data_IF_178990544295
#
_entry.id   IF_178990544295
#
_cell.length_a   1.000
_cell.length_b   1.000
_cell.length_c   1.000
_cell.angle_alpha   90.00
_cell.angle_beta   90.00
_cell.angle_gamma   90.00
#
_symmetry.space_group_name_H-M   'P 1'
#
loop_
_entity.id
_entity.type
_entity.pdbx_description
1 polymer ?
#
# COMPACT_ATOMS: atom_id res chain seq x y z
N UNK A 1 -4.26 9.45 -13.44
CA UNK A 1 -3.80 8.46 -14.02
C UNK A 1 -2.51 8.14 -12.90
N UNK A 2 -1.60 6.83 -13.54
CA UNK A 2 -0.81 6.19 -12.93
C UNK A 2 0.35 5.92 -14.27
N UNK A 3 1.25 6.30 -13.87
CA UNK A 3 2.63 6.06 -14.46
C UNK A 3 3.28 4.81 -14.26
N UNK A 4 3.50 3.47 -15.30
CA UNK A 4 4.16 2.29 -15.50
C UNK A 4 5.07 2.11 -16.16
N UNK A 5 6.47 1.64 -15.91
CA UNK A 5 7.48 1.39 -16.60
C UNK A 5 7.51 -0.10 -15.78
N UNK A 6 8.74 -0.91 -16.91
CA UNK A 6 9.08 -2.41 -16.36
C UNK A 6 10.58 -2.38 -16.58
N UNK A 7 11.23 -3.70 -15.89
CA UNK A 7 12.61 -3.86 -16.49
C UNK A 7 12.94 -5.52 -15.75
N UNK A 8 13.81 -5.94 -16.16
CA UNK A 8 14.35 -7.25 -16.33
C UNK A 8 15.12 -7.59 -15.21
N UNK A 9 15.87 -6.36 -15.13
CA UNK A 9 17.44 -6.09 -14.40
C UNK A 9 17.09 -5.19 -13.31
N UNK A 10 15.99 -3.81 -13.16
CA UNK A 10 16.17 -2.97 -12.15
C UNK A 10 16.93 -1.67 -13.01
N UNK A 11 17.61 -1.96 -13.40
CA UNK A 11 18.87 -1.07 -14.27
C UNK A 11 18.28 -0.59 -15.10
N UNK A 12 17.87 -1.35 -16.69
CA UNK A 12 17.38 -0.84 -17.73
C UNK A 12 16.07 -0.67 -17.70
N UNK A 13 15.34 0.21 -18.09
CA UNK A 13 13.67 0.22 -18.02
C UNK A 13 12.90 0.99 -19.24
N UNK A 14 11.77 0.07 -19.58
CA UNK A 14 11.02 0.85 -20.18
C UNK A 14 10.57 2.02 -20.75
N UNK A 15 10.26 2.89 -21.58
CA UNK A 15 9.42 4.16 -21.88
C UNK A 15 8.28 3.78 -20.35
N UNK A 16 7.78 5.07 -20.08
CA UNK A 16 7.11 5.43 -19.08
C UNK A 16 5.21 4.99 -19.96
N UNK A 17 4.45 4.92 -19.57
CA UNK A 17 3.21 4.47 -20.02
C UNK A 17 2.15 4.64 -18.89
N UNK A 18 1.21 5.88 -19.38
CA UNK A 18 0.22 6.18 -18.73
C UNK A 18 -0.95 5.13 -18.41
N UNK A 19 -1.70 4.76 -17.34
CA UNK A 19 -3.14 4.06 -17.25
C UNK A 19 -3.67 4.56 -16.71
N UNK A 20 -4.76 5.30 -17.70
CA UNK A 20 -5.44 6.05 -17.17
C UNK A 20 -6.84 5.75 -15.99
N UNK A 21 -6.63 5.33 -15.09
CA UNK A 21 -7.24 4.48 -13.70
C UNK A 21 -8.17 5.28 -13.50
N UNK A 22 -8.52 6.74 -13.49
CA UNK A 22 -9.30 7.88 -12.75
C UNK A 22 -10.42 8.67 -13.84
N UNK A 23 -10.13 7.99 -14.84
CA UNK A 23 -10.92 8.70 -16.31
C UNK A 23 -12.83 8.83 -16.29
N UNK A 24 -13.30 7.79 -15.73
CA UNK A 24 -14.64 7.72 -15.19
C UNK A 24 -15.01 8.22 -13.69
N UNK A 25 -13.94 8.79 -12.96
CA UNK A 25 -14.61 9.60 -12.12
C UNK A 25 -14.53 10.94 -11.94
N UNK A 26 -15.48 11.26 -12.45
CA UNK A 26 -15.39 13.08 -12.15
C UNK A 26 -14.75 13.60 -11.08
N UNK A 27 -13.97 14.83 -10.86
CA UNK A 27 -13.66 15.57 -9.58
C UNK A 27 -12.47 15.13 -8.92
N UNK A 28 -12.18 13.91 -9.81
CA UNK A 28 -11.46 13.18 -8.83
C UNK A 28 -9.75 14.32 -8.59
N UNK A 29 -9.77 13.91 -7.34
CA UNK A 29 -8.63 15.15 -7.00
C UNK A 29 -7.08 14.42 -6.99
N UNK A 30 -6.97 12.94 -6.78
CA UNK A 30 -5.31 12.47 -6.68
C UNK A 30 -5.25 11.19 -7.05
N UNK A 31 -4.60 10.32 -7.43
CA UNK A 31 -4.26 8.84 -7.53
C UNK A 31 -2.52 8.73 -6.70
N UNK A 32 -2.86 8.36 -5.56
CA UNK A 32 -1.57 8.65 -4.64
C UNK A 32 -1.05 7.20 -4.25
N UNK A 33 -0.09 6.75 -3.47
CA UNK A 33 0.67 5.37 -3.62
C UNK A 33 0.47 4.22 -3.73
N UNK A 34 0.34 4.17 -5.74
CA UNK A 34 0.35 2.80 -6.38
C UNK A 34 0.86 2.14 -5.86
N UNK A 35 0.27 0.42 -5.70
CA UNK A 35 1.12 -0.65 -5.30
C UNK A 35 0.34 -1.48 -6.07
N UNK A 36 1.01 -2.72 -6.54
CA UNK A 36 1.06 -3.95 -6.99
C UNK A 36 1.07 -5.02 -6.39
N UNK A 37 0.20 -5.86 -6.61
CA UNK A 37 0.10 -7.09 -6.01
C UNK A 37 -0.15 -8.64 -7.47
N UNK A 38 0.56 -9.36 -7.71
CA UNK A 38 0.47 -9.87 -8.36
C UNK A 38 0.15 -11.57 -7.61
N UNK A 39 -1.64 -12.02 -7.44
CA UNK A 39 -2.31 -13.11 -6.93
C UNK A 39 -1.51 -14.46 -8.22
N UNK A 40 -0.72 -15.33 -7.38
CA UNK A 40 -0.53 -16.49 -8.41
C UNK A 40 -1.72 -17.78 -8.99
N UNK A 41 -2.74 -17.27 -8.15
CA UNK A 41 -3.59 -18.38 -8.33
C UNK A 41 -4.64 -18.52 -9.40
N UNK A 42 -4.78 -16.71 -9.69
CA UNK A 42 -5.40 -16.45 -10.98
C UNK A 42 -4.46 -15.88 -11.97
N UNK A 43 -3.03 -16.08 -12.02
CA UNK A 43 -2.38 -15.26 -12.83
C UNK A 43 -2.61 -13.55 -12.98
N UNK A 44 -3.13 -13.28 -12.10
CA UNK A 44 -3.74 -11.55 -12.62
C UNK A 44 -2.89 -10.76 -11.22
N UNK A 45 -2.70 -9.35 -11.88
CA UNK A 45 -2.02 -8.40 -11.25
C UNK A 45 -2.48 -7.32 -10.76
N UNK A 46 -3.23 -7.04 -9.42
CA UNK A 46 -4.12 -5.99 -8.92
C UNK A 46 -3.17 -4.92 -8.35
N UNK A 47 -3.45 -4.17 -9.85
CA UNK A 47 -2.86 -2.12 -9.08
C UNK A 47 -4.02 -1.64 -8.43
N UNK A 48 -3.31 -0.98 -7.32
CA UNK A 48 -4.94 -0.24 -6.55
C UNK A 48 -3.79 0.89 -5.54
N UNK A 49 -4.45 2.04 -5.59
CA UNK A 49 -4.47 3.21 -4.97
C UNK A 49 -5.39 3.86 -4.23
N UNK A 50 -4.96 5.00 -4.06
CA UNK A 50 -5.90 5.98 -2.96
C UNK A 50 -6.33 7.18 -4.02
N UNK A 51 -7.37 7.41 -3.43
CA UNK A 51 -7.92 8.62 -4.15
C UNK A 51 -9.29 9.34 -3.57
N UNK A 52 -9.22 10.63 -3.92
CA UNK A 52 -10.35 10.93 -3.18
C UNK A 52 -11.44 11.68 -4.22
N UNK A 53 -12.56 10.99 -4.31
CA UNK A 53 -13.96 11.71 -5.76
C UNK A 53 -14.88 12.40 -4.49
N UNK A 54 -14.89 13.30 -4.31
CA UNK A 54 -15.92 14.45 -3.79
C UNK A 54 -17.39 13.63 -3.81
N UNK A 55 -17.84 13.63 -3.03
CA UNK A 55 -19.48 13.58 -2.61
C UNK A 55 -19.68 12.37 -3.18
N UNK A 56 -18.74 11.11 -2.95
CA UNK A 56 -18.67 9.64 -3.00
C UNK A 56 -18.57 9.05 -2.10
N UNK A 57 -18.34 9.88 -0.56
CA UNK A 57 -18.21 8.96 0.65
C UNK A 57 -18.74 9.99 1.64
N UNK A 58 -19.35 9.72 2.62
CA UNK A 58 -19.98 10.99 3.72
C UNK A 58 -18.62 11.48 4.34
N UNK A 59 -18.62 13.04 4.12
CA UNK A 59 -17.75 13.88 4.58
C UNK A 59 -17.22 13.50 6.36
N UNK A 60 -15.52 13.46 5.91
CA UNK A 60 -14.88 13.50 7.05
C UNK A 60 -14.51 14.73 7.55
N UNK A 61 -14.39 14.92 8.96
CA UNK A 61 -13.75 16.56 9.48
C UNK A 61 -12.07 16.32 8.97
N UNK A 62 -11.72 17.35 8.42
CA UNK A 62 -9.93 17.21 7.55
C UNK A 62 -9.40 18.56 8.58
N UNK A 63 -8.02 18.56 8.76
CA UNK A 63 -7.38 19.53 8.66
C UNK A 63 -7.46 20.48 7.75
N UNK A 64 -7.04 21.71 7.97
CA UNK A 64 -7.10 22.53 7.11
C UNK A 64 -6.07 22.29 5.81
N UNK A 65 -5.00 21.94 6.27
CA UNK A 65 -3.81 20.96 5.25
C UNK A 65 -4.55 20.32 4.31
N UNK A 66 -5.68 19.65 4.77
CA UNK A 66 -6.20 18.73 3.97
C UNK A 66 -7.02 18.83 3.00
N UNK A 67 -7.74 19.80 3.35
CA UNK A 67 -9.08 20.83 2.60
C UNK A 67 -9.76 19.47 2.12
N UNK A 68 -10.74 18.79 3.01
CA UNK A 68 -11.51 17.54 2.37
C UNK A 68 -11.12 16.69 1.81
N UNK A 69 -10.07 16.08 1.89
CA UNK A 69 -9.55 14.96 1.52
C UNK A 69 -9.41 13.64 2.02
N UNK A 70 -10.82 13.32 1.85
CA UNK A 70 -11.26 11.42 2.12
C UNK A 70 -10.86 10.48 1.18
N UNK A 71 -9.89 9.60 1.42
CA UNK A 71 -10.00 9.04 0.40
C UNK A 71 -10.69 7.44 0.09
N UNK A 72 -10.40 6.89 -0.69
CA UNK A 72 -10.72 5.63 -0.62
C UNK A 72 -9.46 4.42 -1.57
N UNK A 73 -9.44 3.43 -1.31
CA UNK A 73 -8.74 2.74 -2.25
C UNK A 73 -9.41 2.34 -3.17
N UNK A 74 -8.71 1.72 -4.64
CA UNK A 74 -9.42 1.69 -5.91
C UNK A 74 -8.75 0.98 -6.84
N UNK A 75 -8.68 -0.04 -7.24
CA UNK A 75 -8.42 -0.67 -8.00
C UNK A 75 -8.47 -1.12 -9.59
N UNK A 76 -7.55 -1.44 -10.44
CA UNK A 76 -8.11 -2.15 -11.48
C UNK A 76 -7.35 -3.71 -11.43
N UNK A 77 -7.48 -4.35 -12.30
CA UNK A 77 -6.96 -5.97 -12.71
C UNK A 77 -6.44 -5.92 -14.69
N UNK A 78 -5.04 -6.74 -14.23
CA UNK A 78 -4.46 -6.44 -15.67
C UNK A 78 -4.03 -7.84 -15.49
N UNK A 79 -3.69 -9.01 -16.61
CA UNK A 79 -2.99 -10.13 -17.02
C UNK A 79 -1.66 -9.27 -17.69
N UNK A 80 -1.51 -9.01 -18.84
CA UNK A 80 -0.56 -8.09 -19.54
C UNK A 80 -0.02 -6.80 -19.25
N UNK A 81 -0.29 -5.96 -18.39
CA UNK A 81 0.46 -4.42 -18.78
C UNK A 81 -0.86 -3.90 -19.75
N UNK A 82 -1.58 -4.34 -21.14
CA UNK A 82 -1.82 -3.82 -21.84
C UNK A 82 -3.58 -3.43 -21.56
N UNK A 83 -4.29 -4.60 -21.68
CA UNK A 83 -6.09 -4.15 -21.06
C UNK A 83 -6.00 -4.45 -19.47
N UNK A 84 -6.54 -3.83 -19.07
CA UNK A 84 -7.29 -3.46 -17.97
C UNK A 84 -8.62 -3.90 -17.62
N UNK A 85 -8.91 -4.05 -16.26
CA UNK A 85 -10.55 -4.27 -16.10
C UNK A 85 -10.67 -2.46 -15.71
N UNK A 86 -12.33 -2.63 -16.03
CA UNK A 86 -12.71 -0.87 -15.42
C UNK A 86 -12.15 -1.00 -13.88
N UNK A 87 -12.26 0.65 -13.28
CA UNK A 87 -11.55 0.78 -12.35
C UNK A 87 -12.90 0.54 -11.12
N UNK A 88 -12.82 -0.05 -9.86
CA UNK A 88 -13.72 -0.31 -9.23
C UNK A 88 -13.31 0.16 -7.35
N UNK A 89 -13.76 0.20 -6.35
CA UNK A 89 -14.01 0.45 -5.49
C UNK A 89 -13.13 -1.00 -4.62
N UNK A 90 -11.92 -0.58 -4.11
CA UNK A 90 -11.01 -1.96 -3.58
C UNK A 90 -11.29 -2.00 -1.98
N UNK A 91 -11.23 -0.64 -1.05
CA UNK A 91 -11.30 -1.19 -0.28
C UNK A 91 -12.41 0.49 0.53
N UNK A 92 -12.81 -0.19 1.11
CA UNK A 92 -13.86 1.37 1.94
C UNK A 92 -13.74 0.92 4.04
N UNK A 93 -13.05 1.60 4.49
CA UNK A 93 -13.43 0.67 6.08
C UNK A 93 -14.04 1.84 6.75
N UNK A 94 -14.98 3.20 6.22
CA UNK A 94 -15.51 3.97 7.00
C UNK A 94 -14.37 5.50 7.46
N UNK A 95 -13.38 5.55 6.76
CA UNK A 95 -12.52 6.56 7.32
C UNK A 95 -11.63 6.46 6.11
N UNK A 96 -11.21 7.58 5.92
CA UNK A 96 -9.89 8.28 4.93
C UNK A 96 -8.32 7.30 4.90
N UNK A 97 -8.09 6.18 3.97
CA UNK A 97 -7.61 5.58 4.22
C UNK A 97 -6.52 5.50 2.62
N UNK A 98 -5.24 5.69 2.89
CA UNK A 98 -4.19 5.44 2.05
C UNK A 98 -3.17 4.45 2.13
N UNK A 99 -2.26 4.58 1.06
CA UNK A 99 -0.86 3.43 1.15
C UNK A 99 -1.52 2.32 1.21
N UNK A 100 -2.26 1.68 0.71
CA UNK A 100 -2.70 -0.18 0.59
C UNK A 100 -1.48 -0.84 -0.16
N UNK A 101 -1.31 -2.21 0.70
CA UNK A 101 0.40 -2.98 0.46
C UNK A 101 -0.22 -4.16 1.08
N UNK A 102 -0.15 -5.45 0.37
CA UNK A 102 -0.45 -6.74 0.53
C UNK A 102 0.39 -7.69 0.56
N UNK A 103 0.35 -8.77 1.52
CA UNK A 103 1.14 -10.07 1.46
C UNK A 103 0.28 -10.85 1.48
N UNK A 104 0.77 -12.38 0.95
CA UNK A 104 0.09 -13.56 1.56
C UNK A 104 0.87 -14.54 2.55
N UNK A 105 0.01 -15.18 3.48
CA UNK A 105 0.65 -15.86 4.11
C UNK A 105 -0.02 -17.40 4.59
N UNK A 106 0.88 -18.24 3.82
CA UNK A 106 -0.41 -19.39 3.70
C UNK A 106 -1.64 -18.95 2.37
N UNK A 107 -2.64 -19.66 2.90
CA UNK A 107 -4.06 -19.18 2.27
C UNK A 107 -4.60 -17.93 2.41
N UNK A 108 -4.24 -16.84 2.98
CA UNK A 108 -4.63 -15.96 3.88
C UNK A 108 -3.89 -14.84 3.34
N UNK A 109 -4.55 -13.63 2.76
CA UNK A 109 -4.29 -12.62 1.91
C UNK A 109 -4.40 -11.30 3.39
N UNK A 110 -3.23 -10.42 3.44
CA UNK A 110 -3.32 -9.40 4.58
C UNK A 110 -3.16 -8.30 3.77
N UNK A 111 -4.29 -7.30 4.14
CA UNK A 111 -4.26 -5.77 3.39
C UNK A 111 -3.57 -4.71 4.56
N UNK A 112 -2.59 -4.40 4.43
CA UNK A 112 -2.38 -2.97 5.01
C UNK A 112 -2.73 -1.65 4.59
N UNK A 113 -3.14 -0.77 5.34
CA UNK A 113 -3.28 0.43 5.40
C UNK A 113 -3.35 1.34 6.30
N UNK A 114 -2.61 2.83 5.79
CA UNK A 114 -2.50 3.55 6.48
C UNK A 114 -3.80 4.74 6.72
N UNK A 115 -4.53 4.31 8.29
CA UNK A 115 -5.29 5.46 8.65
C UNK A 115 -4.59 6.76 8.14
N UNK A 116 -5.85 7.65 7.30
CA UNK A 116 -5.30 9.22 7.05
C UNK A 116 -6.08 9.81 7.70
N UNK A 117 -7.30 9.90 8.49
CA UNK A 117 -7.70 10.58 9.57
C UNK A 117 -6.66 11.98 10.03
N UNK A 118 -7.78 13.15 9.98
CA UNK A 118 -6.70 13.90 10.17
C UNK A 118 -7.14 14.88 11.10
N UNK A 119 -8.47 14.46 11.59
CA UNK A 119 -9.40 15.52 12.83
C UNK A 119 -10.39 14.38 13.10
N UNK A 120 -9.91 13.87 14.58
CA UNK A 120 -8.95 13.54 14.89
C UNK A 120 -7.81 12.82 14.18
N UNK A 121 -6.14 13.12 14.16
CA UNK A 121 -5.72 12.88 13.46
C UNK A 121 -4.97 11.81 14.30
N UNK A 122 -5.41 10.10 13.22
CA UNK A 122 -5.01 8.62 13.35
C UNK A 122 -3.18 8.47 13.23
N UNK A 123 -3.19 8.81 11.50
CA UNK A 123 -1.81 8.03 10.93
C UNK A 123 -0.72 7.18 11.65
N UNK A 124 -2.02 6.16 11.19
CA UNK A 124 -1.49 4.86 12.13
C UNK A 124 -1.84 3.50 10.83
N UNK A 125 -0.90 2.42 10.80
CA UNK A 125 -0.93 1.27 10.05
C UNK A 125 -1.90 0.45 11.01
N UNK A 126 -3.09 0.24 9.93
CA UNK A 126 -3.83 -1.06 10.27
C UNK A 126 -3.68 -2.24 9.44
N UNK A 127 -4.45 -3.40 9.73
CA UNK A 127 -4.52 -4.76 9.18
C UNK A 127 -5.72 -5.00 8.69
N UNK A 128 -6.42 -5.47 7.84
CA UNK A 128 -7.51 -6.55 7.57
C UNK A 128 -6.60 -8.16 6.83
N UNK A 129 -7.63 -9.23 6.42
CA UNK A 129 -7.37 -10.35 6.20
C UNK A 129 -8.72 -10.95 5.56
N UNK A 130 -8.48 -11.53 4.08
CA UNK A 130 -9.63 -12.69 3.82
C UNK A 130 -8.87 -13.45 3.02
N UNK A 131 -9.06 -14.35 2.31
CA UNK A 131 -8.93 -16.19 1.70
C UNK A 131 -8.69 -15.34 0.10
N UNK A 132 -8.68 -13.77 -0.22
CA UNK A 132 -8.74 -13.39 -1.50
C UNK A 132 -7.76 -12.10 -1.62
N UNK A 133 -7.48 -11.82 -2.73
CA UNK A 133 -6.73 -10.08 -2.69
C UNK A 133 -7.65 -9.33 -3.15
N UNK A 134 -9.40 -9.85 -2.61
CA UNK A 134 -10.40 -8.71 -2.84
C UNK A 134 -11.30 -8.80 -2.05
N UNK A 135 -12.33 -7.94 -1.68
CA UNK A 135 -13.65 -7.85 -0.99
C UNK A 135 -13.41 -8.39 0.39
N UNK A 136 -12.20 -7.53 0.58
CA UNK A 136 -11.42 -7.75 2.30
C UNK A 136 -12.85 -7.15 3.11
N UNK A 137 -13.01 -7.83 4.34
CA UNK A 137 -13.51 -7.19 5.45
C UNK A 137 -13.47 -5.91 6.15
N UNK A 138 -14.15 -4.72 6.30
CA UNK A 138 -14.33 -3.24 5.98
C UNK A 138 -13.41 -3.39 7.84
N UNK A 139 -13.63 -3.96 8.75
CA UNK A 139 -12.85 -4.25 10.03
C UNK A 139 -12.03 -4.68 9.99
N UNK A 140 -10.84 -3.15 10.66
CA UNK A 140 -9.28 -3.33 10.55
C UNK A 140 -9.16 -3.42 12.08
N UNK A 141 -7.83 -4.28 12.03
CA UNK A 141 -6.97 -4.39 13.33
C UNK A 141 -7.18 -2.89 13.68
N UNK A 142 -6.94 -2.66 15.51
CA UNK A 142 -5.86 -1.90 16.14
C UNK A 142 -4.96 -1.56 15.25
N UNK A 143 -4.68 0.16 15.87
CA UNK A 143 -3.27 0.30 14.95
C UNK A 143 -1.69 -0.74 15.26
N UNK A 144 -0.94 -1.48 14.74
CA UNK A 144 -0.37 -2.57 14.38
C UNK A 144 0.86 -1.61 14.58
N UNK A 145 1.42 -0.29 14.76
CA UNK A 145 2.31 0.49 15.10
C UNK A 145 2.38 1.28 16.12
N UNK A 146 3.79 1.59 16.78
CA UNK A 146 3.46 2.16 18.03
C UNK A 146 2.70 3.82 17.90
N UNK A 147 3.22 4.87 18.92
CA UNK A 147 2.38 5.97 19.33
C UNK A 147 2.90 7.44 18.65
N UNK A 148 3.45 6.94 17.34
CA UNK A 148 4.00 7.95 16.01
C UNK A 148 3.11 8.09 15.07
N UNK A 149 3.39 8.85 14.22
CA UNK A 149 3.06 8.50 12.68
C UNK A 149 3.22 8.08 11.71
N UNK A 150 3.05 6.91 10.93
CA UNK A 150 3.27 5.97 10.23
C UNK A 150 2.65 5.70 9.05
N UNK A 151 3.42 5.58 7.27
CA UNK A 151 2.95 5.62 6.34
C UNK A 151 3.77 4.54 5.22
N UNK A 152 3.09 3.97 4.71
CA UNK A 152 3.74 3.41 3.08
C UNK A 152 4.27 2.12 3.74
N UNK A 153 3.04 1.65 4.33
CA UNK A 153 3.31 -0.14 5.12
C UNK A 153 3.88 -0.99 3.89
N UNK A 154 5.22 -1.82 3.96
CA UNK A 154 5.37 -2.35 2.84
C UNK A 154 5.82 -3.99 3.29
N UNK A 155 5.01 -4.67 3.63
CA UNK A 155 4.90 -5.82 3.70
C UNK A 155 5.83 -7.12 3.22
N UNK A 156 6.80 -7.88 3.71
CA UNK A 156 7.69 -8.59 3.14
C UNK A 156 7.84 -10.11 3.91
N UNK A 157 7.04 -11.26 3.33
CA UNK A 157 7.52 -12.10 4.20
C UNK A 157 8.83 -12.82 4.34
N UNK A 158 9.72 -13.01 5.16
CA UNK A 158 10.63 -13.94 5.48
C UNK A 158 11.20 -14.63 6.52
N UNK A 159 11.30 -15.94 5.80
CA UNK A 159 10.95 -17.02 6.63
C UNK A 159 10.03 -17.45 7.12
N UNK A 160 9.00 -17.47 8.65
CA UNK A 160 8.17 -17.66 9.24
C UNK A 160 7.90 -16.26 9.32
N UNK A 161 8.28 -15.24 9.59
CA UNK A 161 7.74 -13.78 9.93
C UNK A 161 7.56 -12.79 8.22
N UNK A 162 6.78 -12.30 9.29
CA UNK A 162 6.01 -11.27 7.93
C UNK A 162 6.53 -9.89 8.72
N UNK A 163 7.69 -8.99 8.08
CA UNK A 163 7.96 -7.90 8.29
C UNK A 163 7.34 -6.31 7.95
N UNK A 164 7.00 -5.59 8.33
CA UNK A 164 6.26 -4.50 7.69
C UNK A 164 7.41 -3.41 8.24
N UNK A 165 8.04 -2.62 6.37
CA UNK A 165 8.78 -1.67 6.64
C UNK A 165 8.09 -0.21 6.34
N UNK A 166 7.90 0.68 7.02
CA UNK A 166 7.26 1.81 7.11
C UNK A 166 8.17 3.24 7.31
N UNK A 167 7.24 4.30 6.80
CA UNK A 167 8.47 5.65 7.18
C UNK A 167 7.86 6.10 7.89
N UNK A 168 8.36 6.55 9.53
CA UNK A 168 7.99 7.58 10.42
C UNK A 168 8.51 9.11 9.86
N UNK A 169 7.51 8.89 8.84
CA UNK A 169 7.96 10.33 8.22
C UNK A 169 7.52 11.79 8.83
N UNK A 170 7.25 12.22 10.00
CA UNK A 170 7.35 13.41 10.93
C UNK A 170 8.58 13.15 11.53
N UNK A 171 9.64 12.07 11.97
CA UNK A 171 10.95 11.44 12.88
C UNK A 171 12.20 11.81 11.74
N UNK A 172 11.72 11.43 10.10
CA UNK A 172 12.28 11.51 9.08
C UNK A 172 13.32 10.14 9.27
N UNK A 173 12.55 9.20 9.78
CA UNK A 173 13.02 7.81 9.82
C UNK A 173 11.91 6.90 9.20
N UNK A 174 13.08 5.81 8.64
CA UNK A 174 12.69 4.30 8.62
C UNK A 174 12.23 3.77 9.83
N UNK A 175 11.04 2.55 9.76
CA UNK A 175 10.72 1.58 10.61
C UNK A 175 10.44 0.08 9.96
N UNK A 176 10.35 -0.81 11.59
CA UNK A 176 9.90 -1.89 10.69
C UNK A 176 9.23 -2.38 12.30
N UNK A 177 8.20 -3.60 11.96
CA UNK A 177 7.53 -4.09 12.81
C UNK A 177 7.62 -5.67 12.18
N UNK A 178 7.68 -6.91 12.92
CA UNK A 178 7.30 -7.87 12.16
C UNK A 178 6.25 -8.63 13.13
N UNK A 179 5.66 -9.47 13.08
CA UNK A 179 4.49 -10.69 13.31
C UNK A 179 4.93 -12.21 13.14
N UNK A 180 4.56 -13.44 13.61
CA UNK A 180 4.67 -14.89 13.17
C UNK A 180 3.42 -15.15 12.99
N UNK A 181 2.06 -14.43 13.58
CA UNK A 181 0.89 -15.02 14.29
C UNK A 181 -0.39 -13.85 13.11
N UNK A 182 0.24 -12.53 12.94
CA UNK A 182 -0.20 -11.83 12.25
C UNK A 182 -1.45 -10.68 13.45
N UNK A 183 -1.09 -10.64 14.06
CA UNK A 183 -1.80 -10.39 15.51
C UNK A 183 -0.90 -9.37 16.77
N UNK A 184 -0.05 -10.07 16.89
CA UNK A 184 1.27 -9.78 17.99
C UNK A 184 2.62 -8.93 16.69
N UNK A 185 2.44 -7.36 17.50
CA UNK A 185 3.91 -7.34 16.47
C UNK A 185 4.79 -6.51 17.64
N UNK A 186 6.13 -6.56 16.50
CA UNK A 186 7.29 -6.84 17.74
C UNK A 186 7.64 -5.28 16.95
N UNK A 187 8.30 -4.45 17.04
CA UNK A 187 9.20 -3.19 16.15
C UNK A 187 10.52 -3.77 16.41
N UNK A 188 10.99 -3.61 15.48
CA UNK A 188 12.23 -4.21 14.75
C UNK A 188 13.44 -3.48 14.52
N UNK A 189 12.68 -1.80 14.75
CA UNK A 189 13.40 -0.69 13.93
C UNK A 189 14.74 -1.20 14.09
N UNK A 190 15.33 -1.00 15.34
CA UNK A 190 16.80 -0.62 15.72
C UNK A 190 17.50 -1.76 14.94
N UNK A 191 17.06 -2.85 15.09
CA UNK A 191 17.67 -3.88 14.44
C UNK A 191 17.92 -4.38 13.03
N UNK A 192 17.54 -2.80 12.30
CA UNK A 192 17.20 -2.53 11.02
C UNK A 192 18.50 -1.88 10.72
N UNK A 193 19.11 -2.06 9.44
CA UNK A 193 19.90 -0.97 8.92
C UNK A 193 19.10 -0.34 7.53
N UNK A 194 18.79 0.95 7.58
CA UNK A 194 17.99 1.59 5.82
C UNK A 194 18.67 2.85 5.64
N UNK A 195 19.31 2.38 4.45
CA UNK A 195 19.78 3.53 3.57
C UNK A 195 19.23 5.01 3.96
N UNK A 196 20.23 6.12 4.14
CA UNK A 196 20.07 7.50 4.43
C UNK A 196 19.08 7.94 3.31
N UNK A 197 17.88 8.67 3.81
CA UNK A 197 17.00 9.51 3.26
C UNK A 197 16.28 8.40 2.48
N UNK A 198 15.69 7.33 2.93
CA UNK A 198 14.78 6.65 2.43
C UNK A 198 13.19 7.13 3.21
N UNK A 199 12.40 6.91 2.01
CA UNK A 199 11.14 7.36 2.06
C UNK A 199 10.24 6.19 1.48
N UNK A 200 9.25 6.44 1.91
CA UNK A 200 8.14 5.55 1.15
C UNK A 200 8.43 4.84 0.17
N UNK A 201 8.47 3.33 -0.05
CA UNK A 201 8.61 2.21 -0.76
C UNK A 201 8.49 1.13 -0.48
N UNK A 202 8.59 0.16 -1.92
CA UNK A 202 7.94 -1.65 -1.72
C UNK A 202 9.05 -2.05 -1.55
N UNK A 203 8.99 -3.09 -0.30
CA UNK A 203 9.87 -4.16 0.20
C UNK A 203 9.48 -5.89 -1.06
N UNK A 204 10.27 -6.42 -1.96
CA UNK A 204 10.51 -6.99 -2.47
C UNK A 204 11.38 -8.34 -2.48
N UNK A 205 11.34 -9.69 -3.20
CA UNK A 205 12.20 -10.53 -3.39
C UNK A 205 12.61 -10.70 -5.04
N UNK A 206 14.35 -10.36 -5.15
CA UNK A 206 14.53 -10.39 -6.69
C UNK A 206 15.65 -11.86 -6.56
N UNK A 207 16.46 -12.61 -7.65
CA UNK A 207 17.39 -13.10 -7.80
C UNK A 207 18.52 -12.59 -6.94
N UNK A 208 19.40 -13.19 -6.36
CA UNK A 208 20.82 -12.50 -5.85
C UNK A 208 21.51 -12.12 -6.93
N UNK A 209 21.34 -12.79 -8.37
CA UNK A 209 22.40 -11.86 -9.17
C UNK A 209 22.09 -10.45 -9.41
N UNK A 210 20.40 -10.10 -9.64
CA UNK A 210 19.96 -9.06 -9.77
C UNK A 210 20.49 -7.77 -8.85
N UNK A 211 20.57 -8.90 -7.49
CA UNK A 211 20.92 -7.49 -5.95
C UNK A 211 22.84 -7.15 -6.65
N UNK A 212 23.40 -8.47 -6.77
CA UNK A 212 24.97 -8.55 -7.58
C UNK A 212 24.78 -7.31 -8.37
N UNK A 213 24.63 -6.93 -9.56
CA UNK A 213 24.02 -6.32 -10.60
C UNK A 213 24.06 -4.57 -10.23
N UNK A 214 23.28 -4.67 -9.00
CA UNK A 214 23.11 -3.24 -8.95
C UNK A 214 24.47 -2.74 -7.63
N UNK A 215 24.79 -3.72 -7.64
CA UNK A 215 26.16 -3.00 -6.56
C UNK A 215 27.50 -2.09 -7.99
#
# INVERSE_FOLDING_TARGET
GIGSASSKDLIQWSEQKNIPVMEGFEGTRNTWAPELFYDKADKTFYIFWASTVPGAFPELATSEREKGLNHRQYYVTTKDFKTFSDTKLYFEPGFSVIDGSIVQKGNTYYLFVKNENSAPAEKNIRVTANTKPYDFPIEVSAPITGDYWAEGPAPLQVGDYVYVYFDKYTQGKYGAIRSLDMKVWEDVSDSITFPKGIRHGTAFKVKASVVENLK
#
